data_IF_561713262350
#
_entry.id   IF_561713262350
#
_cell.length_a   1.000
_cell.length_b   1.000
_cell.length_c   1.000
_cell.angle_alpha   90.00
_cell.angle_beta   90.00
_cell.angle_gamma   90.00
#
_symmetry.space_group_name_H-M   'P 1'
#
loop_
_entity.id
_entity.type
_entity.pdbx_description
1 polymer ?
#
# COMPACT_ATOMS: atom_id res chain seq x y z
N UNK A 1 -10.43 -15.32 36.72
CA UNK A 1 -11.25 -15.59 35.45
C UNK A 1 -10.35 -16.82 34.75
N UNK A 2 -11.04 -17.81 34.35
CA UNK A 2 -10.18 -18.79 33.41
C UNK A 2 -10.66 -18.55 32.31
N UNK A 3 -10.19 -19.60 31.14
CA UNK A 3 -10.64 -19.59 29.97
C UNK A 3 -11.77 -20.46 29.73
N UNK A 4 -12.16 -20.88 30.49
CA UNK A 4 -13.32 -21.73 30.55
C UNK A 4 -14.85 -20.52 30.60
N UNK A 5 -14.58 -19.86 31.75
CA UNK A 5 -15.00 -18.54 32.40
C UNK A 5 -15.50 -17.56 31.53
N UNK A 6 -14.81 -17.40 30.27
CA UNK A 6 -14.32 -16.22 28.92
C UNK A 6 -15.09 -16.91 28.14
N UNK A 7 -14.73 -18.38 27.89
CA UNK A 7 -15.40 -19.03 26.70
C UNK A 7 -17.14 -19.18 27.36
N UNK A 8 -17.61 -19.38 27.71
CA UNK A 8 -18.94 -19.12 28.67
C UNK A 8 -19.71 -18.16 28.42
N UNK A 9 -18.80 -16.67 28.45
CA UNK A 9 -19.26 -15.78 28.26
C UNK A 9 -19.18 -14.96 27.34
N UNK A 10 -18.82 -15.52 26.46
CA UNK A 10 -18.26 -15.02 24.66
C UNK A 10 -19.60 -15.66 24.38
N UNK A 11 -20.73 -14.94 23.63
CA UNK A 11 -21.67 -15.29 22.92
C UNK A 11 -21.36 -15.64 21.61
N UNK A 12 -20.09 -14.99 20.86
CA UNK A 12 -19.78 -14.76 19.67
C UNK A 12 -17.90 -15.42 19.63
N UNK A 13 -18.09 -16.67 18.98
CA UNK A 13 -16.74 -17.44 18.82
C UNK A 13 -16.96 -18.18 17.58
N UNK A 14 -15.49 -18.65 17.07
CA UNK A 14 -15.23 -19.41 16.49
C UNK A 14 -15.64 -20.86 16.94
N UNK A 15 -16.48 -21.57 15.85
CA UNK A 15 -16.51 -23.31 16.53
C UNK A 15 -15.03 -24.03 16.38
N UNK A 16 -15.79 -25.36 17.56
CA UNK A 16 -14.53 -25.67 18.05
C UNK A 16 -14.36 -26.93 16.92
N UNK A 17 -14.54 -26.89 16.04
CA UNK A 17 -14.37 -27.80 15.05
C UNK A 17 -13.33 -26.86 13.60
N UNK A 18 -11.82 -27.83 13.55
CA UNK A 18 -10.74 -27.07 12.48
C UNK A 18 -11.30 -27.47 11.16
N UNK A 19 -11.17 -26.16 10.68
CA UNK A 19 -11.54 -26.19 9.58
C UNK A 19 -10.51 -26.90 8.31
N UNK A 20 -10.80 -27.59 7.28
CA UNK A 20 -9.72 -28.28 6.24
C UNK A 20 -8.37 -27.02 5.98
N UNK A 21 -7.86 -27.69 5.78
CA UNK A 21 -6.34 -26.57 5.18
C UNK A 21 -6.55 -26.16 4.01
N UNK A 22 -6.62 -24.70 3.52
CA UNK A 22 -6.89 -23.88 2.39
C UNK A 22 -6.22 -24.60 1.07
N UNK A 23 -6.67 -24.82 0.10
CA UNK A 23 -5.49 -24.87 -0.75
C UNK A 23 -4.80 -23.35 -1.87
N UNK A 24 -3.92 -22.80 -1.98
CA UNK A 24 -3.24 -21.75 -2.52
C UNK A 24 -2.92 -21.74 -4.04
N UNK A 25 -3.87 -21.25 -4.75
CA UNK A 25 -3.12 -21.34 -6.24
C UNK A 25 -2.31 -20.74 -6.48
N UNK A 26 -1.37 -21.64 -7.38
CA UNK A 26 -0.76 -20.83 -8.01
C UNK A 26 -0.39 -19.85 -8.75
N UNK A 27 0.81 -18.57 -8.47
CA UNK A 27 1.10 -17.99 -9.15
C UNK A 27 0.37 -16.51 -8.88
N UNK A 28 -0.39 -16.71 -7.75
CA UNK A 28 -1.37 -15.55 -6.89
C UNK A 28 -0.16 -14.89 -5.47
N UNK A 29 0.38 -13.98 -6.15
CA UNK A 29 1.28 -13.14 -5.12
C UNK A 29 1.20 -13.59 -3.36
N UNK A 30 2.21 -13.21 -2.79
CA UNK A 30 2.17 -13.82 -1.35
C UNK A 30 3.38 -12.71 -0.58
N UNK A 31 3.22 -12.06 0.20
CA UNK A 31 3.78 -11.59 1.03
C UNK A 31 5.11 -12.10 1.57
N UNK A 32 6.67 -11.48 1.53
CA UNK A 32 8.05 -11.90 1.63
C UNK A 32 7.48 -12.23 3.21
N UNK A 33 8.69 -12.99 4.01
CA UNK A 33 9.01 -13.05 5.09
C UNK A 33 9.44 -11.97 5.94
N UNK A 34 8.36 -11.81 6.93
CA UNK A 34 8.18 -10.32 7.78
C UNK A 34 9.70 -10.51 9.07
N UNK A 35 10.01 -9.36 9.31
CA UNK A 35 11.27 -9.47 10.45
C UNK A 35 10.70 -9.52 11.21
N UNK A 36 10.96 -10.53 12.33
CA UNK A 36 10.55 -11.01 13.93
C UNK A 36 12.23 -11.44 14.39
N UNK A 37 12.00 -10.30 15.27
CA UNK A 37 13.03 -10.33 16.39
C UNK A 37 11.97 -11.01 17.71
N UNK A 38 11.77 -11.98 17.93
CA UNK A 38 10.98 -12.49 19.59
C UNK A 38 12.16 -13.69 19.73
N UNK A 39 12.21 -13.01 21.32
CA UNK A 39 12.96 -14.23 22.14
C UNK A 39 12.04 -15.43 22.19
N UNK A 40 12.58 -16.68 23.06
CA UNK A 40 11.75 -17.52 23.09
C UNK A 40 10.18 -17.56 24.23
N UNK A 41 10.30 -16.68 24.90
CA UNK A 41 9.67 -16.20 26.31
C UNK A 41 8.27 -15.40 24.97
N UNK A 42 8.76 -14.34 24.01
CA UNK A 42 8.15 -13.88 23.32
C UNK A 42 7.59 -14.64 22.10
N UNK A 43 8.03 -15.24 21.67
CA UNK A 43 6.84 -17.06 20.73
C UNK A 43 6.60 -17.58 21.37
N UNK A 44 6.55 -18.14 23.00
CA UNK A 44 6.08 -18.28 23.56
C UNK A 44 4.18 -17.73 23.78
N UNK A 45 4.55 -16.56 23.78
CA UNK A 45 3.27 -15.25 24.19
C UNK A 45 2.68 -15.15 22.77
N UNK A 46 3.44 -14.67 21.22
CA UNK A 46 2.89 -14.62 20.26
C UNK A 46 1.72 -16.18 19.95
N UNK A 47 2.37 -17.35 20.10
CA UNK A 47 1.51 -18.68 20.09
C UNK A 47 0.34 -18.54 21.07
N UNK A 48 0.56 -18.08 22.21
CA UNK A 48 -0.68 -17.78 23.25
C UNK A 48 -1.85 -16.79 22.67
N UNK A 49 -1.21 -15.57 22.29
CA UNK A 49 -2.00 -14.61 21.29
C UNK A 49 -2.78 -14.76 20.03
N UNK A 50 -2.68 -15.69 19.87
CA UNK A 50 -3.21 -16.51 18.25
C UNK A 50 -4.29 -17.23 18.98
N UNK A 51 -3.44 -18.14 19.94
CA UNK A 51 -4.67 -19.30 20.08
C UNK A 51 -5.95 -19.11 20.95
N UNK A 52 -5.84 -17.36 21.62
CA UNK A 52 -6.96 -16.88 22.53
C UNK A 52 -8.25 -16.59 21.33
N UNK A 53 -7.96 -17.16 20.12
CA UNK A 53 -9.47 -16.94 19.12
C UNK A 53 -9.92 -17.78 18.83
N UNK A 54 -9.23 -19.11 19.54
CA UNK A 54 -10.00 -20.39 18.91
C UNK A 54 -10.05 -21.65 20.60
N UNK A 55 -11.07 -22.67 20.36
CA UNK A 55 -11.50 -23.30 21.64
C UNK A 55 -10.43 -23.93 22.26
N UNK A 56 -9.93 -24.32 23.41
CA UNK A 56 -8.79 -24.60 24.20
C UNK A 56 -8.28 -26.35 23.78
N UNK A 57 -9.53 -26.97 23.44
CA UNK A 57 -9.73 -28.27 23.01
C UNK A 57 -9.00 -28.28 21.40
N UNK A 58 -8.79 -27.23 20.84
CA UNK A 58 -7.96 -27.26 19.07
C UNK A 58 -6.44 -26.73 19.70
N UNK A 59 -6.15 -26.24 21.04
CA UNK A 59 -5.06 -25.72 20.94
C UNK A 59 -3.61 -27.10 20.52
N UNK A 60 -3.70 -27.72 20.98
CA UNK A 60 -2.68 -28.86 21.26
C UNK A 60 -2.61 -29.04 19.37
N UNK A 61 -3.54 -29.22 18.76
CA UNK A 61 -3.05 -29.39 16.97
C UNK A 61 -2.89 -28.30 16.49
N UNK A 62 -3.43 -26.63 17.06
CA UNK A 62 -2.78 -25.60 16.56
C UNK A 62 -1.87 -25.27 16.82
N UNK A 63 -0.81 -25.36 17.87
CA UNK A 63 -0.20 -24.58 17.92
C UNK A 63 1.35 -24.77 17.40
N UNK A 64 1.72 -26.31 16.67
CA UNK A 64 2.37 -26.29 15.66
C UNK A 64 2.27 -25.78 14.47
N UNK A 65 1.20 -25.60 14.16
CA UNK A 65 0.50 -24.92 12.90
C UNK A 65 1.40 -23.35 12.74
N UNK A 66 0.43 -22.74 14.11
CA UNK A 66 1.01 -21.56 14.81
C UNK A 66 2.95 -20.69 14.52
N UNK A 67 3.23 -22.11 15.16
CA UNK A 67 4.80 -22.07 15.30
C UNK A 67 5.33 -22.06 14.04
N UNK A 68 4.68 -22.94 13.16
CA UNK A 68 5.63 -22.92 11.57
C UNK A 68 5.41 -22.03 11.18
N UNK A 69 4.04 -21.43 10.82
CA UNK A 69 3.81 -20.21 10.14
C UNK A 69 4.66 -18.73 11.15
N UNK A 70 4.68 -18.75 12.22
CA UNK A 70 5.86 -17.91 12.82
C UNK A 70 7.18 -17.64 12.59
N UNK A 71 7.67 -18.65 12.51
CA UNK A 71 9.27 -19.08 12.08
C UNK A 71 9.55 -18.60 10.25
N UNK A 72 8.44 -19.24 9.56
CA UNK A 72 8.77 -19.54 8.37
C UNK A 72 8.23 -18.12 7.66
N UNK A 73 7.52 -17.54 8.13
CA UNK A 73 6.60 -16.36 7.60
C UNK A 73 6.93 -14.93 8.64
N UNK A 74 7.50 -14.94 10.05
CA UNK A 74 7.60 -13.58 10.06
C UNK A 74 6.28 -13.57 11.19
N UNK A 75 5.05 -14.61 10.78
CA UNK A 75 3.77 -13.74 11.51
C UNK A 75 2.78 -15.25 11.58
N UNK A 76 1.94 -15.07 12.39
CA UNK A 76 1.01 -16.32 12.46
C UNK A 76 -0.44 -15.77 11.74
N UNK A 77 -0.42 -16.06 10.50
CA UNK A 77 -2.01 -15.39 9.74
C UNK A 77 -2.88 -16.41 9.60
N UNK A 78 -3.00 -17.85 10.69
CA UNK A 78 -3.73 -18.89 10.70
C UNK A 78 -4.10 -19.13 9.35
N UNK A 79 -3.85 -19.48 8.75
CA UNK A 79 -4.17 -20.48 7.03
C UNK A 79 -5.26 -21.17 7.21
N UNK A 80 -5.11 -22.02 8.01
CA UNK A 80 -6.12 -23.03 8.38
C UNK A 80 -8.00 -21.91 8.60
N UNK A 81 -7.81 -20.99 9.11
CA UNK A 81 -8.95 -20.46 9.11
C UNK A 81 -9.11 -19.45 7.89
N UNK A 82 -8.64 -19.39 6.93
CA UNK A 82 -9.08 -18.95 5.60
C UNK A 82 -9.91 -19.21 4.71
N UNK A 83 -11.44 -18.46 4.29
CA UNK A 83 -12.03 -19.32 3.33
C UNK A 83 -11.55 -19.69 2.09
N UNK A 84 -12.08 -21.18 1.90
CA UNK A 84 -11.54 -21.51 0.70
C UNK A 84 -12.17 -20.78 -0.55
N UNK A 85 -11.35 -20.51 -1.46
CA UNK A 85 -11.57 -19.83 -2.69
C UNK A 85 -11.37 -18.25 -2.90
N UNK A 86 -12.13 -17.79 -4.29
CA UNK A 86 -11.26 -16.34 -4.38
C UNK A 86 -12.32 -15.51 -3.55
N UNK A 87 -12.09 -14.46 -2.41
CA UNK A 87 -12.78 -13.47 -1.77
C UNK A 87 -13.02 -12.16 -2.98
N UNK A 88 -13.99 -11.48 -3.00
CA UNK A 88 -14.42 -10.44 -3.28
C UNK A 88 -15.30 -9.91 -2.89
N UNK A 89 -16.07 -8.68 -2.97
CA UNK A 89 -17.15 -7.89 -2.81
C UNK A 89 -18.32 -8.39 -3.68
N UNK A 90 -18.84 -8.84 -3.19
CA UNK A 90 -20.33 -9.89 -3.86
C UNK A 90 -21.57 -8.72 -3.47
N UNK A 91 -22.69 -7.97 -4.57
CA UNK A 91 -24.02 -7.84 -4.14
C UNK A 91 -24.19 -7.36 -2.76
N UNK A 92 -24.57 -6.40 -1.65
CA UNK A 92 -25.14 -6.03 -0.48
C UNK A 92 -25.99 -7.13 -0.17
N UNK A 93 -27.28 -8.16 -0.69
CA UNK A 93 -27.88 -8.94 -0.25
C UNK A 93 -27.78 -10.24 -0.46
N UNK A 94 -25.88 -10.35 -0.87
CA UNK A 94 -26.10 -11.81 -0.64
C UNK A 94 -25.25 -12.38 0.61
N UNK A 95 -25.12 -10.65 1.49
CA UNK A 95 -23.88 -10.67 2.70
C UNK A 95 -25.45 -10.83 3.91
N UNK A 96 -25.26 -11.64 4.78
CA UNK A 96 -25.97 -11.82 6.09
C UNK A 96 -25.84 -10.79 6.81
N UNK A 97 -26.76 -10.30 7.70
CA UNK A 97 -27.09 -9.58 8.82
C UNK A 97 -27.94 -9.04 9.07
N UNK A 98 -27.66 -8.43 10.49
CA UNK A 98 -29.42 -7.66 10.89
C UNK A 98 -29.68 -6.37 11.08
N UNK A 99 -28.11 -5.34 10.42
CA UNK A 99 -28.25 -4.09 10.11
C UNK A 99 -27.68 -3.97 8.63
N UNK A 100 -28.34 -2.74 7.90
CA UNK A 100 -27.96 -2.84 6.56
C UNK A 100 -26.22 -2.47 6.07
N UNK A 101 -25.76 -1.75 7.33
CA UNK A 101 -24.29 -1.21 7.57
C UNK A 101 -23.50 -2.72 8.00
N UNK A 102 -23.90 -3.63 8.77
CA UNK A 102 -23.25 -4.61 9.16
C UNK A 102 -22.63 -5.46 7.76
N UNK A 103 -23.85 -5.16 6.41
CA UNK A 103 -23.63 -6.00 5.03
C UNK A 103 -22.30 -5.39 4.82
N UNK A 104 -22.91 -3.95 4.57
CA UNK A 104 -22.32 -2.92 3.89
C UNK A 104 -20.83 -3.36 4.10
N UNK A 105 -19.91 -3.10 5.38
CA UNK A 105 -18.64 -3.31 5.74
C UNK A 105 -18.59 -4.77 5.13
N UNK A 106 -19.00 -5.74 5.47
CA UNK A 106 -19.01 -7.07 4.28
C UNK A 106 -18.18 -7.13 3.50
N UNK A 107 -19.27 -6.30 2.88
CA UNK A 107 -18.89 -6.55 1.20
C UNK A 107 -17.59 -5.46 1.11
N UNK A 108 -17.38 -4.26 1.73
CA UNK A 108 -16.16 -3.46 1.50
C UNK A 108 -15.04 -4.22 2.18
N UNK A 109 -14.77 -4.83 3.28
CA UNK A 109 -13.95 -6.00 3.70
C UNK A 109 -13.41 -7.09 2.37
N UNK A 110 -14.69 -7.77 2.07
CA UNK A 110 -14.09 -8.72 0.86
C UNK A 110 -13.19 -8.00 -0.16
N UNK A 111 -13.95 -6.73 -0.64
CA UNK A 111 -13.56 -5.97 -1.75
C UNK A 111 -11.61 -5.72 -1.67
N UNK A 112 -11.74 -5.56 0.13
CA UNK A 112 -10.09 -5.04 0.18
C UNK A 112 -9.07 -6.46 0.37
N UNK A 113 -10.04 -7.73 -0.07
CA UNK A 113 -8.96 -8.93 0.07
C UNK A 113 -9.69 -9.79 -1.89
N UNK A 114 -10.16 -8.55 -2.36
CA UNK A 114 -10.17 -9.77 -3.75
C UNK A 114 -8.85 -9.55 -4.24
N UNK A 115 -8.70 -10.39 -4.97
CA UNK A 115 -7.95 -10.94 -5.34
C UNK A 115 -6.81 -9.96 -6.91
N UNK A 116 -7.93 -9.43 -7.44
CA UNK A 116 -8.03 -8.33 -8.51
C UNK A 116 -6.97 -7.24 -7.33
N UNK A 117 -7.54 -6.77 -6.70
CA UNK A 117 -7.31 -5.56 -6.08
C UNK A 117 -6.52 -5.32 -4.77
N UNK A 118 -6.18 -6.50 -3.98
CA UNK A 118 -4.98 -6.61 -2.96
C UNK A 118 -3.62 -7.39 -3.14
N UNK A 119 -2.95 -6.65 -2.50
CA UNK A 119 -1.13 -7.02 -2.94
C UNK A 119 -0.97 -8.44 -2.43
N UNK A 120 -1.21 -9.02 -1.78
CA UNK A 120 -1.08 -10.21 -0.85
C UNK A 120 -2.56 -10.54 -0.34
N UNK A 121 -3.33 -11.32 -1.36
CA UNK A 121 -4.52 -11.70 -0.43
C UNK A 121 -4.72 -12.65 0.29
N UNK A 122 -3.91 -13.43 0.82
CA UNK A 122 -3.84 -15.03 1.77
C UNK A 122 -2.80 -14.64 2.38
N UNK A 123 -2.49 -13.06 2.70
CA UNK A 123 -1.63 -12.62 3.74
C UNK A 123 -2.53 -11.52 4.78
N UNK A 124 -3.75 -10.78 3.94
CA UNK A 124 -4.64 -10.04 3.97
C UNK A 124 -4.31 -8.33 3.84
N UNK A 125 -3.27 -8.85 2.92
CA UNK A 125 -2.47 -7.59 2.86
C UNK A 125 -3.21 -6.80 1.50
N UNK A 126 -4.08 -5.45 1.73
CA UNK A 126 -4.41 -4.86 0.58
C UNK A 126 -3.21 -4.18 -0.37
N UNK A 127 -2.64 -3.61 0.27
CA UNK A 127 -1.56 -2.66 -0.45
C UNK A 127 -0.34 -1.66 0.43
N UNK A 128 0.62 -1.31 0.07
CA UNK A 128 1.96 -0.85 0.61
C UNK A 128 2.55 -1.76 1.35
N UNK A 129 2.83 -2.90 0.85
CA UNK A 129 3.39 -4.10 1.19
C UNK A 129 3.09 -4.61 2.56
N UNK A 130 2.76 -4.18 3.75
CA UNK A 130 1.92 -4.55 4.91
C UNK A 130 0.48 -3.91 5.35
N UNK A 131 0.04 -3.50 4.45
CA UNK A 131 -1.08 -2.82 4.93
C UNK A 131 -1.89 -3.58 4.75
N UNK A 132 -2.52 -3.86 6.19
CA UNK A 132 -3.92 -5.17 5.93
C UNK A 132 -4.99 -4.87 7.09
N UNK A 133 -6.15 -5.89 6.11
CA UNK A 133 -7.33 -5.51 6.63
C UNK A 133 -7.34 -5.56 8.04
N UNK A 134 -6.92 -7.01 8.35
CA UNK A 134 -6.74 -7.47 10.06
C UNK A 134 -5.53 -8.02 10.23
N UNK A 135 -4.88 -8.90 10.90
CA UNK A 135 -3.54 -9.34 11.47
C UNK A 135 -3.95 -10.67 10.83
N UNK A 136 -4.72 -11.57 11.07
CA UNK A 136 -5.25 -12.89 10.81
C UNK A 136 -6.37 -13.30 10.19
N UNK A 137 -6.73 -14.49 9.79
CA UNK A 137 -7.60 -15.25 9.51
C UNK A 137 -8.84 -15.50 10.38
N UNK A 138 -8.30 -15.65 11.68
CA UNK A 138 -9.22 -16.01 13.11
C UNK A 138 -10.03 -14.67 13.18
N UNK A 139 -9.36 -13.43 13.37
CA UNK A 139 -9.90 -12.08 13.22
C UNK A 139 -10.80 -11.99 12.29
N UNK A 140 -10.17 -11.88 11.27
CA UNK A 140 -11.08 -11.74 9.89
C UNK A 140 -12.35 -12.63 10.21
N UNK A 141 -12.83 -14.16 10.35
CA UNK A 141 -14.09 -14.81 10.51
C UNK A 141 -14.53 -14.36 11.53
N UNK A 142 -14.08 -13.50 12.88
CA UNK A 142 -14.61 -13.24 13.87
C UNK A 142 -15.60 -12.04 13.59
N UNK A 143 -14.80 -11.24 12.98
CA UNK A 143 -15.05 -9.58 12.03
C UNK A 143 -16.81 -9.74 11.24
N UNK A 144 -16.45 -11.16 10.55
CA UNK A 144 -17.57 -11.36 9.65
C UNK A 144 -18.87 -11.68 10.70
N UNK A 145 -18.33 -12.75 11.59
CA UNK A 145 -19.61 -13.33 12.27
C UNK A 145 -20.24 -12.20 13.36
N UNK A 146 -19.32 -11.09 13.60
CA UNK A 146 -19.77 -9.89 14.49
C UNK A 146 -20.48 -8.97 13.88
N UNK A 147 -20.34 -8.99 12.27
CA UNK A 147 -21.06 -7.76 11.53
C UNK A 147 -22.46 -8.27 11.34
N UNK A 148 -22.49 -9.50 11.08
CA UNK A 148 -23.52 -10.41 10.97
C UNK A 148 -24.79 -10.23 12.03
N UNK A 149 -24.12 -10.08 13.53
CA UNK A 149 -25.06 -10.19 14.00
C UNK A 149 -25.04 -8.34 14.83
N UNK A 150 -24.38 -7.42 14.60
CA UNK A 150 -24.29 -6.07 14.38
C UNK A 150 -26.20 -5.85 13.95
N UNK A 151 -26.06 -4.43 15.20
CA UNK A 151 -28.00 -3.97 15.15
C UNK A 151 -27.51 -2.31 15.51
N UNK A 152 -28.54 -1.93 15.44
CA UNK A 152 -28.41 -0.33 15.16
C UNK A 152 -28.35 0.33 16.46
N UNK A 153 -28.55 -0.83 17.73
CA UNK A 153 -27.86 -0.60 19.04
C UNK A 153 -26.64 -0.96 19.54
N UNK A 154 -26.09 -1.24 18.55
CA UNK A 154 -24.38 -1.21 18.87
C UNK A 154 -23.50 -1.41 18.01
N UNK A 155 -22.28 -0.67 18.36
CA UNK A 155 -20.68 -0.28 17.92
C UNK A 155 -20.41 -1.73 17.61
N UNK A 156 -19.23 -2.34 17.05
CA UNK A 156 -18.12 -2.75 16.74
C UNK A 156 -17.07 -2.30 17.14
N UNK A 157 -16.46 -3.17 18.08
CA UNK A 157 -14.91 -2.33 18.44
C UNK A 157 -13.70 -3.17 18.07
N UNK A 158 -13.07 -2.61 17.03
CA UNK A 158 -12.09 -3.33 16.23
C UNK A 158 -10.66 -2.37 17.04
N UNK A 159 -9.72 -2.94 18.13
CA UNK A 159 -8.33 -2.64 18.07
C UNK A 159 -7.37 -3.56 17.27
N UNK A 160 -6.64 -3.11 16.28
CA UNK A 160 -5.29 -3.50 15.23
C UNK A 160 -5.65 -4.84 14.48
N UNK A 161 -6.89 -4.77 13.67
CA UNK A 161 -7.42 -5.97 13.29
C UNK A 161 -8.24 -7.04 14.71
N UNK A 162 -8.15 -6.20 16.14
CA UNK A 162 -8.51 -7.62 17.00
C UNK A 162 -9.79 -6.70 17.17
N UNK A 163 -11.62 -7.91 16.98
CA UNK A 163 -12.95 -7.86 17.17
C UNK A 163 -12.97 -7.75 18.31
N UNK A 164 -12.76 -6.41 19.25
CA UNK A 164 -12.33 -6.42 20.89
C UNK A 164 -14.07 -7.20 21.42
N UNK A 165 -15.26 -6.36 20.66
CA UNK A 165 -16.85 -7.28 20.25
C UNK A 165 -17.66 -5.91 20.58
N UNK A 166 -18.92 -6.51 20.59
CA UNK A 166 -20.23 -5.31 20.65
C UNK A 166 -20.37 -4.82 21.86
N UNK A 167 -20.71 -3.31 21.72
CA UNK A 167 -21.16 -2.67 23.06
C UNK A 167 -22.08 -2.07 22.59
N UNK A 168 -22.79 -1.40 23.54
CA UNK A 168 -24.36 -1.35 23.29
C UNK A 168 -23.89 0.47 22.74
N UNK A 169 -24.66 0.70 21.49
CA UNK A 169 -24.61 2.57 21.47
C UNK A 169 -26.39 2.69 20.82
N UNK A 170 -25.95 4.13 20.52
CA UNK A 170 -27.37 4.60 19.49
C UNK A 170 -27.59 4.40 18.25
N UNK A 171 -28.27 4.24 17.47
CA UNK A 171 -28.76 4.46 16.23
C UNK A 171 -27.97 5.33 15.42
N UNK A 172 -27.66 5.90 16.08
CA UNK A 172 -26.97 7.84 14.80
C UNK A 172 -25.53 7.64 15.72
N UNK A 173 -24.72 6.60 16.49
CA UNK A 173 -23.46 6.26 16.41
C UNK A 173 -22.82 5.47 15.42
N UNK A 174 -21.45 6.01 15.13
CA UNK A 174 -20.58 4.55 14.07
C UNK A 174 -20.98 3.43 14.67
N UNK A 175 -21.51 2.39 13.85
CA UNK A 175 -21.66 1.27 13.85
C UNK A 175 -20.58 0.07 14.17
N UNK A 176 -19.50 0.57 13.21
CA UNK A 176 -17.73 0.37 14.02
C UNK A 176 -16.88 1.62 14.27
N UNK A 177 -15.91 1.21 15.37
CA UNK A 177 -14.92 2.03 15.87
C UNK A 177 -13.47 1.13 15.39
N UNK A 178 -12.74 1.74 14.56
CA UNK A 178 -11.50 0.95 14.60
C UNK A 178 -10.28 1.76 14.79
N UNK A 179 -9.41 1.03 15.57
CA UNK A 179 -8.34 1.57 15.36
C UNK A 179 -7.31 0.41 15.23
N UNK A 180 -5.93 1.54 14.02
CA UNK A 180 -5.33 0.22 13.49
C UNK A 180 -3.34 0.72 13.83
N UNK A 181 -2.56 0.17 14.59
CA UNK A 181 -1.15 0.51 14.59
C UNK A 181 -1.11 1.82 15.69
N UNK A 182 -1.97 1.97 16.89
CA UNK A 182 -2.05 3.24 17.35
C UNK A 182 -0.71 2.70 18.53
N UNK A 183 0.33 3.51 18.71
CA UNK A 183 1.43 2.79 19.11
C UNK A 183 1.88 3.82 20.41
N UNK A 184 2.02 3.94 21.86
CA UNK A 184 2.43 4.70 22.88
C UNK A 184 3.80 5.62 21.73
N UNK A 185 4.01 6.60 22.27
CA UNK A 185 4.99 7.35 21.15
C UNK A 185 6.36 7.23 21.63
N UNK A 186 6.87 6.34 22.48
CA UNK A 186 7.98 6.00 23.17
C UNK A 186 8.51 5.13 21.84
N UNK A 187 7.52 4.09 22.06
CA UNK A 187 7.72 2.63 21.19
C UNK A 187 6.61 3.19 19.76
N UNK A 188 6.96 4.03 19.37
CA UNK A 188 6.40 4.71 17.74
C UNK A 188 7.42 4.41 16.64
N UNK A 189 8.00 3.13 16.71
CA UNK A 189 9.52 3.44 15.83
C UNK A 189 9.24 1.86 14.97
N UNK A 190 9.88 1.44 14.08
CA UNK A 190 9.77 0.29 13.20
C UNK A 190 10.02 -1.08 13.92
N UNK A 191 11.03 -1.10 15.13
CA UNK A 191 11.82 -2.04 15.40
C UNK A 191 10.41 -2.64 16.75
N UNK A 192 9.84 -2.07 17.33
CA UNK A 192 8.97 -2.17 18.81
C UNK A 192 7.54 -2.58 17.59
N UNK A 193 7.16 -1.47 16.57
CA UNK A 193 5.96 -2.17 15.49
C UNK A 193 6.36 -3.44 14.84
N UNK A 194 7.63 -3.98 14.09
CA UNK A 194 7.76 -4.73 13.88
C UNK A 194 7.63 -6.10 15.32
N UNK A 195 7.96 -5.81 16.14
CA UNK A 195 7.62 -6.81 17.74
C UNK A 195 6.26 -7.05 17.87
N UNK A 196 5.99 -5.73 17.80
CA UNK A 196 4.23 -6.03 17.66
C UNK A 196 3.49 -6.58 17.36
N UNK A 197 3.64 -6.48 15.93
CA UNK A 197 2.94 -7.35 15.25
C UNK A 197 3.30 -8.84 14.86
N UNK A 198 4.69 -9.03 15.33
CA UNK A 198 4.29 -10.68 15.71
C UNK A 198 4.60 -11.21 16.57
N UNK A 199 3.94 -10.58 17.64
CA UNK A 199 3.00 -10.77 18.78
C UNK A 199 1.57 -10.98 18.46
N UNK A 200 1.06 -10.24 17.21
CA UNK A 200 -0.13 -10.35 17.59
C UNK A 200 -1.07 -9.39 18.11
N UNK A 201 -0.25 -8.25 18.39
CA UNK A 201 -0.86 -7.36 18.92
C UNK A 201 -0.96 -5.80 18.55
N UNK A 202 -0.71 -5.38 17.25
CA UNK A 202 -0.33 -4.31 16.03
C UNK A 202 -0.57 -5.10 14.99
N UNK A 203 -1.69 -4.21 14.12
CA UNK A 203 -1.79 -4.00 12.43
C UNK A 203 -0.84 -2.71 11.98
N UNK A 204 -0.65 -3.39 10.75
CA UNK A 204 -0.48 -1.96 9.89
C UNK A 204 -1.80 -1.82 8.96
N UNK A 205 -2.75 -0.90 9.18
CA UNK A 205 -3.69 -0.93 8.76
C UNK A 205 -3.71 0.12 7.28
N UNK A 206 -2.33 0.99 6.96
CA UNK A 206 -2.37 2.15 6.16
C UNK A 206 -3.20 3.03 6.05
N UNK A 207 -4.44 3.45 5.28
CA UNK A 207 -5.42 4.29 5.51
C UNK A 207 -6.81 3.36 5.25
N UNK A 208 -6.37 2.69 3.84
CA UNK A 208 -7.75 1.83 3.51
C UNK A 208 -8.03 0.63 3.74
N UNK A 209 -6.74 0.32 3.93
CA UNK A 209 -6.79 -1.18 4.32
C UNK A 209 -7.46 -1.82 5.06
N UNK A 210 -7.01 -1.30 6.55
CA UNK A 210 -7.57 -1.51 7.78
C UNK A 210 -8.45 -0.03 8.06
N UNK A 211 -9.22 0.17 6.96
CA UNK A 211 -10.38 1.26 7.30
C UNK A 211 -11.32 0.16 6.47
N UNK A 212 -11.24 -0.50 5.52
CA UNK A 212 -12.27 -1.46 4.61
C UNK A 212 -12.82 -0.60 4.13
N UNK A 213 -11.95 0.33 2.78
CA UNK A 213 -12.64 1.03 1.49
C UNK A 213 -11.35 1.37 0.94
N UNK A 214 -10.62 0.87 0.13
CA UNK A 214 -9.82 0.56 -0.98
C UNK A 214 -10.49 -0.01 -2.02
N UNK A 215 -10.38 1.04 -3.13
CA UNK A 215 -11.43 1.12 -4.13
C UNK A 215 -10.28 0.51 -5.71
N UNK A 216 -9.23 -0.12 -5.07
CA UNK A 216 -8.12 -0.19 -6.20
C UNK A 216 -7.77 1.08 -6.60
N UNK A 217 -6.70 1.05 -7.70
CA UNK A 217 -6.12 2.23 -8.16
C UNK A 217 -6.68 3.64 -8.60
N UNK A 218 -8.38 3.56 -9.07
CA UNK A 218 -8.84 4.40 -9.13
C UNK A 218 -8.60 6.03 -8.94
N UNK A 219 -8.89 6.11 -7.19
CA UNK A 219 -8.66 7.10 -6.08
C UNK A 219 -7.52 7.19 -6.55
N UNK A 220 -6.59 6.69 -7.28
CA UNK A 220 -4.85 7.49 -7.10
C UNK A 220 -4.71 8.20 -8.29
N UNK A 221 -5.68 7.52 -9.37
CA UNK A 221 -5.50 7.98 -10.68
C UNK A 221 -5.92 9.63 -10.74
N UNK A 222 -7.05 9.71 -9.95
CA UNK A 222 -8.16 11.28 -9.92
C UNK A 222 -6.64 12.02 -8.98
N UNK A 223 -5.98 11.37 -7.86
CA UNK A 223 -5.18 12.41 -7.08
C UNK A 223 -3.70 12.54 -7.68
N UNK A 224 -3.22 11.73 -8.71
CA UNK A 224 -2.25 11.82 -9.42
C UNK A 224 -2.19 12.83 -10.72
N UNK A 225 -3.42 12.94 -11.38
CA UNK A 225 -4.12 13.70 -12.12
C UNK A 225 -3.85 15.08 -12.07
N UNK A 226 -4.64 15.65 -10.39
CA UNK A 226 -4.86 16.92 -10.23
C UNK A 226 -3.18 17.60 -10.17
N UNK A 227 -2.49 16.19 -9.09
CA UNK A 227 -1.00 17.09 -8.73
C UNK A 227 -0.29 17.33 -9.75
N UNK A 228 -0.27 16.11 -11.26
CA UNK A 228 0.94 16.88 -11.78
C UNK A 228 0.42 17.91 -12.85
N UNK A 229 -0.97 17.74 -12.65
CA UNK A 229 -1.90 19.45 -13.45
C UNK A 229 -1.42 20.49 -12.96
N UNK A 230 -1.79 20.43 -11.47
CA UNK A 230 -1.41 21.57 -10.62
C UNK A 230 -0.39 21.99 -10.55
N UNK A 231 0.75 21.07 -10.76
CA UNK A 231 2.50 21.43 -11.08
C UNK A 231 2.61 21.58 -12.48
N UNK A 232 1.74 21.34 -13.14
CA UNK A 232 1.72 21.95 -14.65
C UNK A 232 1.50 23.55 -14.51
N UNK A 233 0.11 23.55 -14.14
CA UNK A 233 -0.25 24.96 -13.70
C UNK A 233 0.55 26.15 -13.13
N UNK A 234 1.25 25.61 -12.26
CA UNK A 234 2.30 26.57 -11.21
C UNK A 234 3.81 26.71 -11.67
N UNK A 235 4.10 25.69 -12.62
CA UNK A 235 5.72 25.58 -12.77
C UNK A 235 5.56 25.70 -14.36
N UNK A 236 4.94 25.33 -14.68
CA UNK A 236 4.65 25.03 -16.43
C UNK A 236 4.43 26.04 -18.01
N UNK A 237 3.39 26.88 -17.08
CA UNK A 237 2.41 27.87 -17.36
C UNK A 237 0.98 27.19 -18.35
N UNK A 238 0.75 26.00 -18.23
CA UNK A 238 -0.09 25.40 -17.92
C UNK A 238 -1.82 26.63 -17.74
N UNK A 239 -2.74 26.86 -18.86
CA UNK A 239 -3.58 27.05 -18.38
C UNK A 239 -4.55 26.43 -18.03
N UNK A 240 -5.38 27.69 -17.11
CA UNK A 240 -6.44 26.60 -16.14
C UNK A 240 -7.36 25.99 -16.78
N UNK A 241 -7.99 26.06 -18.20
CA UNK A 241 -8.44 25.49 -18.76
C UNK A 241 -7.32 24.50 -20.20
N UNK A 242 -5.93 24.30 -19.79
CA UNK A 242 -5.31 23.67 -20.12
C UNK A 242 -4.50 22.20 -20.05
N UNK A 243 -4.23 21.83 -20.35
CA UNK A 243 -3.77 20.27 -19.72
C UNK A 243 -1.99 19.93 -20.37
N UNK A 244 -1.50 19.03 -20.12
CA UNK A 244 -0.02 18.47 -20.22
C UNK A 244 0.23 18.34 -21.51
N UNK A 245 -0.28 18.69 -23.10
CA UNK A 245 0.28 18.23 -24.28
C UNK A 245 1.62 19.26 -24.08
N UNK A 246 2.83 18.48 -24.73
CA UNK A 246 3.85 18.58 -24.91
C UNK A 246 4.77 18.82 -23.86
N UNK A 247 4.63 18.24 -22.77
CA UNK A 247 5.21 18.31 -21.41
C UNK A 247 5.71 16.95 -20.75
N UNK A 248 6.76 16.48 -20.47
CA UNK A 248 7.08 15.49 -19.97
C UNK A 248 7.04 15.05 -18.53
N UNK A 249 6.36 14.24 -18.07
CA UNK A 249 6.61 13.52 -16.60
C UNK A 249 7.44 12.62 -16.44
N UNK A 250 8.55 12.61 -15.76
CA UNK A 250 9.40 11.43 -15.31
C UNK A 250 9.25 11.00 -13.43
N UNK A 251 8.72 10.19 -13.41
CA UNK A 251 8.24 9.14 -12.44
C UNK A 251 9.02 7.41 -12.30
N UNK A 252 8.72 6.88 -10.85
CA UNK A 252 8.71 5.77 -10.49
C UNK A 252 7.72 4.74 -9.81
N UNK A 253 7.97 3.57 -9.87
CA UNK A 253 6.79 2.80 -9.30
C UNK A 253 5.41 2.30 -10.04
N UNK A 254 5.45 0.80 -10.56
CA UNK A 254 4.27 0.51 -10.86
C UNK A 254 3.69 -0.24 -10.12
N UNK A 255 3.66 0.15 -8.53
CA UNK A 255 2.60 -0.36 -7.56
C UNK A 255 1.36 -0.32 -7.59
N UNK A 256 0.73 -1.14 -6.18
CA UNK A 256 -0.70 -0.80 -5.92
C UNK A 256 -1.01 0.68 -6.23
N UNK A 257 -0.52 1.97 -5.36
CA UNK A 257 -0.75 3.00 -6.12
C UNK A 257 -0.20 3.65 -7.19
N UNK A 258 1.29 3.51 -7.17
CA UNK A 258 2.17 4.17 -8.36
C UNK A 258 2.18 3.42 -9.59
N UNK A 259 1.37 2.48 -9.60
CA UNK A 259 0.69 2.42 -10.54
C UNK A 259 0.01 2.94 -11.76
N UNK A 260 -1.11 4.08 -11.22
CA UNK A 260 -1.90 5.07 -11.29
C UNK A 260 -1.11 6.29 -11.98
N UNK A 261 -0.22 6.10 -11.97
CA UNK A 261 0.59 7.61 -12.49
C UNK A 261 0.48 7.29 -13.92
N UNK A 262 0.95 6.23 -14.68
CA UNK A 262 0.59 6.03 -16.21
C UNK A 262 -0.61 6.62 -16.71
N UNK A 263 -1.51 6.29 -16.19
CA UNK A 263 -3.03 6.53 -16.64
C UNK A 263 -3.03 7.92 -16.43
N UNK A 264 -3.25 8.85 -15.14
CA UNK A 264 -3.30 10.13 -14.53
C UNK A 264 -2.11 11.03 -15.70
N UNK A 265 -1.38 11.03 -16.07
CA UNK A 265 -0.67 11.31 -17.65
C UNK A 265 -1.51 11.20 -18.79
N UNK A 266 -1.68 10.21 -19.31
CA UNK A 266 -2.51 9.67 -20.31
C UNK A 266 -3.76 10.62 -20.57
N UNK A 267 -4.58 10.89 -18.94
CA UNK A 267 -6.25 11.77 -19.20
C UNK A 267 -5.37 13.36 -18.55
N UNK A 268 -4.56 13.44 -18.40
CA UNK A 268 -3.60 14.72 -18.22
C UNK A 268 -3.38 14.96 -20.08
N UNK A 269 -3.29 14.54 -21.00
CA UNK A 269 -2.99 14.16 -22.72
C UNK A 269 -1.36 14.73 -22.47
N UNK A 270 -0.97 14.37 -21.35
CA UNK A 270 0.52 14.81 -21.54
C UNK A 270 1.97 13.20 -21.61
N UNK A 271 2.92 13.39 -21.42
CA UNK A 271 4.33 12.05 -21.92
C UNK A 271 4.42 11.96 -20.83
N UNK A 272 4.78 10.31 -20.68
CA UNK A 272 5.40 9.85 -19.08
C UNK A 272 6.10 9.05 -18.98
N UNK A 273 7.17 8.77 -18.48
CA UNK A 273 8.02 7.66 -18.35
C UNK A 273 8.09 7.19 -16.82
N UNK A 274 7.70 5.83 -17.08
CA UNK A 274 7.50 5.39 -15.22
C UNK A 274 9.06 4.44 -15.47
N UNK A 275 9.77 4.23 -14.67
CA UNK A 275 10.89 3.18 -13.87
C UNK A 275 10.30 2.06 -13.32
N UNK A 276 10.43 0.59 -13.57
CA UNK A 276 9.88 -0.53 -12.63
C UNK A 276 10.71 -1.54 -13.22
N UNK A 277 11.22 -1.82 -11.72
CA UNK A 277 12.14 -3.30 -11.31
C UNK A 277 11.21 -5.11 -11.75
N UNK A 278 10.25 -4.67 -11.38
CA UNK A 278 9.58 -5.76 -11.18
C UNK A 278 8.50 -6.13 -12.37
N UNK A 279 8.53 -6.63 -13.47
CA UNK A 279 8.47 -6.92 -14.64
C UNK A 279 6.91 -7.40 -14.65
N UNK A 280 6.12 -8.06 -13.59
CA UNK A 280 5.18 -8.85 -13.52
C UNK A 280 4.01 -6.98 -12.57
N UNK A 281 4.65 -6.13 -12.47
CA UNK A 281 4.19 -4.81 -12.00
C UNK A 281 3.91 -4.17 -13.66
N UNK A 282 4.48 -4.10 -14.48
CA UNK A 282 4.42 -3.29 -15.85
C UNK A 282 3.39 -4.17 -16.40
N UNK A 283 3.77 -5.90 -16.34
CA UNK A 283 2.84 -6.51 -17.66
C UNK A 283 1.18 -6.37 -16.98
N UNK A 284 0.84 -6.39 -15.46
CA UNK A 284 -0.19 -5.63 -15.21
C UNK A 284 -0.94 -4.85 -15.80
N UNK A 285 0.26 -3.58 -15.33
CA UNK A 285 -0.62 -2.28 -15.75
C UNK A 285 -0.86 -2.03 -17.48
N UNK A 286 0.53 -2.71 -18.00
CA UNK A 286 -0.18 -3.16 -19.12
C UNK A 286 -1.45 -3.84 -19.63
N UNK A 287 -1.32 -4.62 -19.47
CA UNK A 287 -2.89 -5.49 -19.38
C UNK A 287 -4.07 -5.27 -18.87
N UNK A 288 -4.12 -4.07 -18.23
CA UNK A 288 -4.83 -3.01 -18.09
C UNK A 288 -5.51 -1.94 -18.80
N UNK A 289 -4.58 -1.68 -19.69
CA UNK A 289 -4.18 -0.77 -20.68
C UNK A 289 -4.01 0.83 -20.09
N UNK A 290 -2.92 0.69 -19.02
CA UNK A 290 -2.69 2.02 -18.08
C UNK A 290 -1.11 2.18 -18.69
N UNK A 291 -0.49 1.61 -19.16
CA UNK A 291 0.60 1.29 -19.92
C UNK A 291 0.40 1.38 -21.56
N UNK A 292 0.87 2.36 -22.33
CA UNK A 292 0.59 2.15 -23.55
C UNK A 292 1.95 1.59 -24.30
N UNK A 293 3.37 1.98 -23.78
CA UNK A 293 4.25 1.01 -24.08
C UNK A 293 5.46 0.43 -23.65
N UNK A 294 6.05 -0.55 -23.60
CA UNK A 294 7.22 -0.98 -22.58
C UNK A 294 8.39 -1.27 -23.45
N UNK A 295 9.48 -0.58 -22.60
CA UNK A 295 10.91 -0.53 -23.20
C UNK A 295 11.83 -1.08 -22.07
N UNK A 296 13.29 -1.57 -22.20
CA UNK A 296 14.01 -2.08 -21.45
C UNK A 296 15.32 -0.80 -21.74
N UNK A 297 15.17 0.14 -22.19
CA UNK A 297 16.67 0.60 -22.92
C UNK A 297 15.65 2.42 -22.60
N UNK A 298 16.50 2.78 -21.59
CA UNK A 298 16.39 4.35 -21.57
C UNK A 298 16.64 5.15 -22.20
N UNK A 299 17.46 4.65 -23.83
CA UNK A 299 17.63 5.42 -24.76
C UNK A 299 15.79 5.34 -26.08
N UNK A 300 15.61 4.47 -25.93
CA UNK A 300 14.37 3.99 -26.49
C UNK A 300 13.31 4.74 -25.89
N UNK A 301 13.05 4.80 -24.32
CA UNK A 301 11.83 5.11 -23.46
C UNK A 301 12.05 7.28 -24.36
N UNK A 302 12.77 7.07 -23.88
CA UNK A 302 13.45 9.22 -24.64
C UNK A 302 12.64 9.22 -25.78
N UNK A 303 13.40 8.12 -26.72
CA UNK A 303 13.06 8.40 -28.13
C UNK A 303 11.55 8.42 -28.39
N UNK A 304 10.79 7.63 -27.84
CA UNK A 304 9.65 7.23 -27.98
C UNK A 304 9.22 8.59 -27.28
N UNK A 305 9.21 8.85 -26.44
CA UNK A 305 8.96 10.27 -25.36
C UNK A 305 9.00 11.92 -26.27
N UNK A 306 10.13 11.80 -26.99
CA UNK A 306 10.40 12.87 -27.79
C UNK A 306 9.49 13.11 -29.03
N UNK A 307 8.83 11.67 -29.67
CA UNK A 307 8.48 11.61 -30.78
C UNK A 307 6.87 11.87 -30.15
N UNK A 308 6.35 11.63 -29.35
CA UNK A 308 4.89 12.20 -28.97
C UNK A 308 4.87 13.14 -28.12
N UNK A 309 5.82 13.41 -27.63
CA UNK A 309 5.80 15.51 -27.48
C UNK A 309 5.98 16.25 -28.77
N UNK A 310 6.81 16.25 -29.55
CA UNK A 310 6.63 16.78 -31.34
C UNK A 310 5.44 16.48 -31.60
N UNK A 311 4.91 15.35 -31.57
CA UNK A 311 3.61 15.07 -31.98
C UNK A 311 2.17 16.09 -30.73
N UNK A 312 2.14 16.60 -30.09
CA UNK A 312 1.78 16.57 -29.00
C UNK A 312 0.35 15.87 -28.11
N UNK A 313 0.70 14.45 -28.50
CA UNK A 313 0.14 13.22 -28.23
C UNK A 313 0.36 12.59 -26.72
N UNK A 314 -0.81 12.55 -26.54
CA UNK A 314 -0.14 11.27 -24.84
C UNK A 314 0.16 10.09 -25.58
N UNK A 315 1.23 9.17 -24.32
CA UNK A 315 1.64 8.43 -24.12
C UNK A 315 2.51 7.75 -22.56
N UNK A 316 2.14 6.62 -22.27
CA UNK A 316 2.70 6.25 -21.39
C UNK A 316 3.26 5.43 -21.56
N UNK A 317 4.93 5.34 -21.34
CA UNK A 317 6.28 4.47 -21.26
C UNK A 317 6.50 4.13 -20.09
N UNK A 318 6.23 2.39 -19.95
CA UNK A 318 6.89 1.85 -18.63
C UNK A 318 8.26 1.94 -19.05
N UNK A 319 9.32 1.77 -18.37
CA UNK A 319 10.68 1.63 -18.59
C UNK A 319 11.07 0.17 -17.24
N UNK A 320 11.42 -1.37 -18.05
CA UNK A 320 12.13 -2.19 -16.76
C UNK A 320 13.46 -2.02 -16.84
N UNK A 321 13.64 -1.15 -15.71
CA UNK A 321 14.95 -1.46 -14.93
C UNK A 321 14.81 0.21 -14.12
N UNK A 322 16.38 0.06 -13.68
CA UNK A 322 16.13 1.27 -12.24
C UNK A 322 15.80 2.47 -12.66
N UNK A 323 15.18 3.28 -11.77
CA UNK A 323 14.77 4.56 -12.36
C UNK A 323 16.23 5.95 -11.95
N UNK A 324 17.29 4.91 -11.31
CA UNK A 324 18.47 5.51 -11.47
C UNK A 324 19.09 5.45 -12.41
N UNK A 325 19.13 4.53 -13.11
CA UNK A 325 19.72 4.42 -14.45
C UNK A 325 19.06 4.95 -15.62
N UNK A 326 17.88 5.32 -15.47
CA UNK A 326 17.12 6.28 -16.79
C UNK A 326 17.02 7.81 -16.43
N UNK A 327 17.32 8.16 -14.98
CA UNK A 327 17.63 9.14 -14.32
C UNK A 327 19.14 10.20 -14.74
N UNK A 328 20.02 9.11 -14.52
CA UNK A 328 21.50 8.90 -15.05
C UNK A 328 21.70 9.05 -16.58
N UNK A 329 20.82 8.68 -17.14
CA UNK A 329 20.49 8.77 -18.85
C UNK A 329 20.54 10.30 -19.28
N UNK A 330 19.53 10.64 -18.70
CA UNK A 330 18.60 12.18 -18.48
C UNK A 330 19.78 13.20 -18.94
N UNK A 331 20.55 13.14 -17.70
CA UNK A 331 21.74 14.22 -17.23
C UNK A 331 22.82 13.94 -17.78
N UNK A 332 23.23 12.85 -18.46
CA UNK A 332 24.03 12.45 -19.49
C UNK A 332 23.86 13.00 -20.56
N UNK A 333 22.83 12.66 -21.56
CA UNK A 333 22.24 13.30 -22.68
C UNK A 333 21.69 14.23 -22.45
N UNK A 334 21.28 15.33 -21.37
CA UNK A 334 20.94 16.85 -21.28
C UNK A 334 19.62 16.69 -22.01
N UNK A 335 18.96 15.41 -21.51
CA UNK A 335 17.67 15.78 -21.45
C UNK A 335 16.66 16.51 -20.95
N UNK A 336 15.45 17.33 -21.31
CA UNK A 336 14.97 18.38 -20.42
C UNK A 336 13.36 17.26 -19.88
N UNK A 337 13.33 17.26 -18.58
CA UNK A 337 12.30 16.59 -18.33
C UNK A 337 11.27 17.96 -17.34
N UNK A 338 10.14 18.05 -17.70
CA UNK A 338 9.33 19.25 -17.14
C UNK A 338 9.14 18.82 -16.00
N UNK A 339 8.41 18.20 -15.59
CA UNK A 339 8.16 17.20 -13.96
C UNK A 339 8.80 15.96 -13.95
N UNK A 340 9.33 15.79 -12.25
CA UNK A 340 9.81 14.65 -12.14
C UNK A 340 9.48 14.37 -10.56
N UNK A 341 8.78 12.83 -10.65
CA UNK A 341 9.43 12.28 -9.05
C UNK A 341 9.14 11.21 -8.57
N UNK A 342 9.39 10.53 -7.85
CA UNK A 342 9.67 9.35 -7.59
C UNK A 342 8.63 8.84 -6.51
N UNK A 343 7.88 7.57 -6.85
CA UNK A 343 6.47 6.67 -6.23
C UNK A 343 7.15 5.09 -5.82
N UNK A 344 8.39 5.28 -5.43
CA UNK A 344 8.81 3.89 -5.02
C UNK A 344 8.73 4.04 -3.74
N UNK A 345 8.96 2.41 -2.95
CA UNK A 345 8.41 2.57 -1.34
C UNK A 345 9.17 2.97 -0.24
N UNK A 346 9.73 3.82 -0.30
CA UNK A 346 10.63 4.08 0.63
C UNK A 346 10.41 4.26 1.87
N UNK A 347 9.09 3.95 2.40
CA UNK A 347 8.93 4.28 3.95
C UNK A 347 8.61 3.00 4.74
N UNK A 348 9.16 1.90 3.10
CA UNK A 348 9.63 0.78 3.71
C UNK A 348 10.74 0.23 2.76
N UNK A 349 12.05 1.43 2.98
CA UNK A 349 12.96 1.04 2.00
C UNK A 349 14.06 0.02 2.19
N UNK A 350 14.32 -0.48 3.51
CA UNK A 350 14.92 -1.58 3.56
C UNK A 350 14.01 -3.16 3.60
N UNK A 351 12.93 -2.94 3.94
CA UNK A 351 12.06 -3.99 3.80
C UNK A 351 11.89 -4.58 2.38
N UNK A 352 12.22 -4.21 1.45
CA UNK A 352 12.01 -4.23 -0.15
C UNK A 352 11.25 -3.23 -1.15
N UNK A 353 11.01 -2.49 -0.30
CA UNK A 353 9.76 -1.20 -1.17
C UNK A 353 11.22 -0.88 -2.31
N UNK A 354 12.28 -0.46 -1.70
CA UNK A 354 13.59 0.46 -2.69
C UNK A 354 14.16 -0.84 -3.24
N UNK A 355 14.12 -0.89 -4.69
CA UNK A 355 15.45 -2.16 -5.18
C UNK A 355 17.12 -1.09 -5.65
N UNK A 356 17.89 -1.45 -5.40
CA UNK A 356 19.30 -0.86 -5.40
C UNK A 356 19.46 -1.14 -6.91
N UNK A 357 20.07 -0.01 -7.53
CA UNK A 357 20.40 0.39 -8.72
C UNK A 357 21.84 -1.10 -8.85
N UNK A 358 21.99 -1.77 -10.31
CA UNK A 358 22.69 -2.78 -10.16
C UNK A 358 22.54 -4.52 -9.75
N UNK A 359 20.95 -4.38 -8.51
CA UNK A 359 20.24 -5.53 -9.14
C UNK A 359 19.21 -5.42 -9.48
N UNK A 360 18.46 -6.84 -9.80
CA UNK A 360 17.64 -7.16 -10.61
C UNK A 360 16.35 -7.26 -9.79
N UNK A 361 15.60 -7.61 -9.99
CA UNK A 361 13.68 -7.82 -8.90
C UNK A 361 14.38 -8.95 -8.37
N UNK A 362 14.54 -10.16 -8.52
CA UNK A 362 15.06 -11.37 -8.28
C UNK A 362 15.96 -11.28 -6.88
N UNK A 363 17.39 -10.94 -7.37
CA UNK A 363 18.37 -10.77 -6.80
C UNK A 363 18.29 -9.70 -5.82
N UNK A 364 17.42 -8.67 -5.83
CA UNK A 364 17.24 -8.07 -4.50
C UNK A 364 16.21 -9.00 -3.85
N UNK A 365 15.63 -9.86 -4.07
CA UNK A 365 14.30 -10.49 -3.39
C UNK A 365 14.84 -11.40 -2.60
N UNK A 366 16.26 -12.06 -3.71
CA UNK A 366 17.08 -13.41 -2.23
C UNK A 366 17.98 -12.55 -1.40
N UNK A 367 18.59 -11.06 -1.46
CA UNK A 367 19.77 -10.52 -0.82
C UNK A 367 18.75 -10.24 0.35
N UNK A 368 17.12 -9.56 0.23
CA UNK A 368 16.51 -9.43 1.47
C UNK A 368 16.43 -10.84 2.64
N UNK A 369 16.62 -11.87 2.17
CA UNK A 369 16.18 -12.83 2.72
C UNK A 369 17.58 -13.80 3.04
N UNK A 370 18.53 -13.75 2.52
CA UNK A 370 20.03 -13.94 2.58
C UNK A 370 20.97 -13.11 3.18
N UNK A 371 20.87 -11.73 2.92
CA UNK A 371 22.51 -10.66 3.08
C UNK A 371 21.59 -9.60 3.21
N UNK A 372 20.72 -9.17 4.42
CA UNK A 372 19.93 -7.56 4.58
C UNK A 372 21.04 -6.70 5.20
N UNK A 373 22.09 -7.12 5.55
CA UNK A 373 23.23 -5.52 5.65
C UNK A 373 23.85 -5.76 4.38
N UNK A 374 24.55 -6.71 3.63
CA UNK A 374 24.55 -5.83 2.12
C UNK A 374 23.37 -5.23 1.45
N UNK A 375 22.20 -5.83 1.51
CA UNK A 375 21.01 -4.80 1.13
C UNK A 375 21.20 -3.91 1.38
N UNK A 376 21.20 -2.91 2.98
CA UNK A 376 20.80 -2.20 3.38
C UNK A 376 22.43 -1.11 2.92
N UNK A 377 23.10 -1.15 2.91
CA UNK A 377 24.68 -0.98 2.19
C UNK A 377 24.52 -0.58 0.75
N UNK A 378 23.74 -1.26 -0.42
CA UNK A 378 23.39 -0.84 -1.69
C UNK A 378 22.06 -0.47 -1.38
N UNK A 379 21.35 -0.31 -0.91
CA UNK A 379 20.66 0.68 -1.22
C UNK A 379 20.63 2.06 -0.64
N UNK A 380 21.43 2.17 0.83
CA UNK A 380 22.01 3.33 0.87
C UNK A 380 22.90 4.05 -0.21
N UNK A 381 23.59 3.49 -0.69
CA UNK A 381 24.12 4.00 -2.08
C UNK A 381 23.77 3.99 -3.62
N UNK A 382 22.64 3.70 -3.36
CA UNK A 382 21.74 4.10 -4.62
C UNK A 382 20.84 5.22 -4.87
N UNK A 383 20.49 5.22 -3.06
CA UNK A 383 19.52 6.29 -2.55
C UNK A 383 20.67 7.82 -2.81
N UNK A 384 21.48 7.77 -2.52
CA UNK A 384 22.60 9.18 -2.68
C UNK A 384 23.18 9.06 -4.39
N UNK A 385 23.00 8.55 -5.23
CA UNK A 385 23.18 8.39 -6.43
C UNK A 385 21.24 9.07 -7.20
N UNK A 386 20.63 8.31 -6.67
CA UNK A 386 19.62 8.86 -7.05
C UNK A 386 19.03 10.05 -6.35
N UNK A 387 19.13 10.62 -5.35
CA UNK A 387 19.98 12.03 -5.33
C UNK A 387 20.28 13.34 -6.01
N UNK A 388 21.67 12.46 -6.44
CA UNK A 388 22.76 13.19 -6.86
C UNK A 388 21.86 13.47 -8.37
N UNK A 389 21.75 12.53 -9.34
CA UNK A 389 20.81 12.44 -10.33
C UNK A 389 19.39 13.76 -10.14
N UNK A 390 18.65 13.15 -9.52
CA UNK A 390 17.47 14.51 -9.18
C UNK A 390 18.33 15.96 -8.95
N UNK A 391 18.67 16.16 -7.87
CA UNK A 391 19.75 17.33 -7.77
C UNK A 391 19.99 17.87 -9.38
N UNK A 392 20.84 17.09 -10.02
CA UNK A 392 21.25 17.75 -11.49
C UNK A 392 20.41 17.80 -12.47
N UNK A 393 18.95 17.08 -12.52
CA UNK A 393 18.04 17.51 -13.17
C UNK A 393 17.20 19.10 -13.10
N UNK A 394 17.19 18.62 -11.48
CA UNK A 394 16.51 20.09 -11.16
C UNK A 394 17.74 21.73 -11.46
N UNK A 395 19.04 21.63 -10.95
CA UNK A 395 19.63 22.29 -11.81
C UNK A 395 20.28 22.60 -13.67
N UNK A 396 19.11 21.60 -14.19
CA UNK A 396 19.29 22.03 -15.25
C UNK A 396 17.54 22.54 -15.55
N UNK A 397 16.40 22.98 -14.65
CA UNK A 397 15.32 23.44 -14.69
C UNK A 397 14.08 22.38 -14.62
N UNK A 398 14.48 21.50 -14.46
CA UNK A 398 13.16 20.27 -14.01
C UNK A 398 12.88 20.51 -12.96
N UNK A 399 10.98 20.52 -12.44
CA UNK A 399 10.37 20.66 -11.02
C UNK A 399 10.66 19.62 -10.46
N UNK A 400 10.85 18.88 -9.30
CA UNK A 400 11.23 17.83 -9.14
C UNK A 400 10.51 17.89 -7.30
N UNK A 401 9.52 17.18 -7.17
CA UNK A 401 8.40 16.95 -6.21
C UNK A 401 8.36 15.24 -5.54
N UNK A 402 8.47 15.58 -4.28
CA UNK A 402 8.33 14.34 -3.33
C UNK A 402 7.26 14.00 -3.30
N UNK A 403 6.31 12.61 -4.05
CA UNK A 403 5.30 12.62 -3.65
C UNK A 403 5.08 11.58 -2.58
N UNK A 404 5.14 12.03 -1.16
CA UNK A 404 5.09 11.61 -0.01
C UNK A 404 5.30 10.26 0.28
N UNK A 405 6.10 9.40 -0.07
CA UNK A 405 6.59 8.29 -0.39
C UNK A 405 8.00 8.03 0.83
N UNK A 406 8.13 8.71 1.48
CA UNK A 406 8.88 9.04 2.40
C UNK A 406 10.85 8.84 1.53
N UNK A 407 11.18 9.12 0.22
CA UNK A 407 11.81 9.55 -0.26
C UNK A 407 12.94 10.06 0.04
N UNK A 408 12.66 11.81 0.38
CA UNK A 408 13.88 12.58 1.17
C UNK A 408 14.57 12.09 2.45
N UNK A 409 13.41 11.84 3.13
CA UNK A 409 14.03 10.99 4.56
C UNK A 409 14.96 9.71 4.79
N UNK A 410 14.35 8.88 3.72
CA UNK A 410 15.34 7.67 3.44
C UNK A 410 16.44 7.85 2.73
N UNK A 411 16.54 9.23 2.17
CA UNK A 411 17.83 9.69 1.52
C UNK A 411 18.85 10.04 3.09
N UNK A 412 18.35 11.06 3.33
CA UNK A 412 18.60 11.70 4.87
C UNK A 412 19.17 10.73 5.57
N UNK A 413 18.49 9.39 6.14
CA UNK A 413 19.16 8.21 6.50
C UNK A 413 20.25 7.68 6.22
N UNK A 414 20.20 7.39 5.01
CA UNK A 414 21.51 6.74 3.99
C UNK A 414 22.63 7.19 4.13
N UNK A 415 22.65 8.61 5.31
CA UNK A 415 23.58 9.58 5.31
C UNK A 415 23.93 10.76 4.11
N UNK A 416 22.98 11.36 3.53
CA UNK A 416 22.94 12.35 2.83
C UNK A 416 22.43 13.67 3.44
N UNK A 417 23.29 14.20 4.01
CA UNK A 417 22.92 15.34 5.07
C UNK A 417 22.44 16.59 4.62
N UNK A 418 22.73 16.81 2.92
CA UNK A 418 22.53 18.12 2.59
C UNK A 418 20.76 17.96 1.56
N UNK A 419 20.48 16.97 1.84
CA UNK A 419 19.20 16.66 1.19
C UNK A 419 18.71 17.97 2.54
N UNK A 420 18.76 17.81 3.53
CA UNK A 420 18.18 18.96 4.95
C UNK A 420 17.89 19.94 4.42
N UNK A 421 17.80 21.16 4.93
CA UNK A 421 17.92 22.33 5.03
C UNK A 421 18.81 22.74 5.51
N UNK A 422 18.74 22.40 6.85
CA UNK A 422 20.08 22.97 7.91
C UNK A 422 21.00 21.98 7.69
N UNK A 423 21.12 20.66 6.82
CA UNK A 423 22.15 19.98 6.73
C UNK A 423 22.61 19.15 7.89
N UNK A 424 21.95 18.78 8.75
CA UNK A 424 22.01 18.15 10.57
C UNK A 424 21.14 17.80 11.12
N UNK A 425 19.62 18.00 11.28
CA UNK A 425 18.36 16.86 11.21
C UNK A 425 16.96 17.36 10.66
N UNK A 426 16.36 16.91 10.75
CA UNK A 426 14.89 16.98 9.66
C UNK A 426 13.81 17.84 10.56
N UNK A 427 14.14 18.88 10.95
CA UNK A 427 13.24 19.85 12.06
C UNK A 427 13.22 20.70 10.95
N UNK A 428 13.53 21.69 9.99
CA UNK A 428 13.52 22.39 8.46
C UNK A 428 12.77 21.63 7.44
N UNK A 429 12.97 20.42 7.52
CA UNK A 429 12.40 19.83 6.44
C UNK A 429 13.63 19.71 5.25
N UNK A 430 13.06 19.37 3.90
CA UNK A 430 14.24 19.09 2.63
C UNK A 430 14.23 20.36 1.70
N UNK A 431 15.32 20.10 0.90
CA UNK A 431 15.42 20.99 -0.05
C UNK A 431 14.36 21.25 -1.17
N UNK A 432 13.91 20.11 -1.20
CA UNK A 432 12.84 19.84 -2.41
C UNK A 432 11.49 19.92 -1.54
N UNK A 433 10.30 19.89 -2.85
CA UNK A 433 9.39 20.38 -1.73
C UNK A 433 8.23 19.00 -1.86
N UNK A 434 7.53 18.83 -1.02
CA UNK A 434 6.56 17.58 -1.19
C UNK A 434 5.31 18.43 -1.69
N UNK A 435 4.81 16.96 -2.35
CA UNK A 435 3.65 17.12 -3.45
C UNK A 435 1.97 17.87 -2.58
N UNK A 436 2.31 17.68 -1.04
CA UNK A 436 1.04 17.94 -0.32
C UNK A 436 1.54 19.54 0.10
N UNK A 437 2.47 19.65 0.75
CA UNK A 437 3.00 20.76 0.89
C UNK A 437 3.13 22.15 0.15
N UNK A 438 3.35 21.46 -1.71
CA UNK A 438 3.12 23.08 -2.39
C UNK A 438 2.87 22.40 -3.05
N UNK A 439 1.93 21.66 -3.64
CA UNK A 439 0.67 21.80 -4.48
C UNK A 439 -0.90 21.44 -4.13
N UNK A 440 -0.69 19.91 -3.39
CA UNK A 440 -2.68 19.50 -2.91
C UNK A 440 -2.96 20.88 -1.57
N UNK A 441 -2.10 20.90 -0.70
CA UNK A 441 -2.28 21.87 0.56
C UNK A 441 -2.73 23.01 -0.07
N UNK A 442 -2.30 23.86 -0.28
CA UNK A 442 -2.59 25.48 -0.89
C UNK A 442 -3.27 25.36 -2.03
N UNK A 443 -3.73 24.57 -3.29
CA UNK A 443 -4.38 24.15 -4.19
C UNK A 443 -5.65 23.80 -4.11
N UNK A 444 -5.71 22.39 -2.99
CA UNK A 444 -7.17 21.99 -2.75
C UNK A 444 -7.48 22.02 -1.21
N UNK A 445 -6.66 21.43 0.09
CA UNK A 445 -6.91 20.96 1.03
C UNK A 445 -7.71 21.97 1.75
N UNK A 446 -6.57 23.28 1.79
CA UNK A 446 -6.58 24.61 2.31
C UNK A 446 -8.08 24.89 2.23
N UNK A 447 -8.80 24.31 1.17
CA UNK A 447 -10.17 25.13 0.33
C UNK A 447 -11.23 23.76 0.78
N UNK A 448 -11.15 22.65 1.54
CA UNK A 448 -12.08 21.56 1.90
C UNK A 448 -11.75 20.71 0.89
N UNK A 449 -11.44 20.53 -0.30
CA UNK A 449 -11.58 19.44 -1.25
C UNK A 449 -10.24 18.09 -1.13
N UNK A 450 -10.88 17.26 -0.92
CA UNK A 450 -10.39 16.03 -0.93
C UNK A 450 -10.78 14.54 -1.17
N UNK A 451 -10.44 13.25 -0.90
CA UNK A 451 -10.96 12.15 -1.95
C UNK A 451 -12.16 12.02 -1.36
N UNK A 452 -12.69 12.08 -2.25
CA UNK A 452 -14.54 12.13 -2.45
C UNK A 452 -14.37 10.44 -3.02
N UNK A 453 -15.00 9.73 -2.71
CA UNK A 453 -15.69 8.11 -2.58
C UNK A 453 -16.88 7.73 -2.45
N UNK A 454 -17.39 6.86 -3.55
CA UNK A 454 -18.14 6.05 -2.99
C UNK A 454 -18.47 5.03 -3.72
N UNK A 455 -19.01 4.08 -3.23
CA UNK A 455 -19.05 2.07 -4.05
C UNK A 455 -20.38 1.73 -4.02
N UNK A 456 -20.94 1.18 -4.85
CA UNK A 456 -22.66 1.04 -5.29
C UNK A 456 -22.47 -0.39 -4.54
N UNK A 457 -22.80 -0.72 -3.71
CA UNK A 457 -22.98 -1.55 -2.85
C UNK A 457 -23.76 -3.40 -3.66
N UNK A 458 -24.69 -2.62 -4.37
CA UNK A 458 -25.36 -3.33 -5.94
C UNK A 458 -24.55 -4.53 -6.34
N UNK A 459 -23.25 -4.11 -6.56
CA UNK A 459 -22.29 -4.73 -7.73
C UNK A 459 -22.52 -4.27 -9.46
N UNK A 460 -23.51 -3.36 -9.32
CA UNK A 460 -24.71 -3.19 -10.76
C UNK A 460 -23.41 -2.16 -11.51
N UNK A 461 -23.02 -2.05 -12.63
CA UNK A 461 -22.25 -1.07 -13.14
C UNK A 461 -22.87 0.17 -13.99
N UNK A 462 -24.67 0.07 -13.80
CA UNK A 462 -25.79 0.77 -14.19
C UNK A 462 -25.81 1.92 -12.87
N UNK A 463 -25.54 1.85 -11.53
CA UNK A 463 -25.72 2.59 -10.52
C UNK A 463 -24.35 3.18 -10.51
N UNK A 464 -23.08 3.06 -10.79
CA UNK A 464 -21.85 3.66 -10.99
C UNK A 464 -21.89 4.87 -11.81
N UNK A 465 -22.57 4.52 -12.92
CA UNK A 465 -22.97 5.43 -14.53
C UNK A 465 -24.03 5.93 -13.89
N UNK A 466 -24.71 5.80 -13.33
CA UNK A 466 -26.17 6.94 -12.98
C UNK A 466 -25.39 7.88 -11.92
N UNK A 467 -24.51 7.80 -10.99
CA UNK A 467 -23.79 8.81 -10.30
C UNK A 467 -22.49 9.53 -11.08
N UNK A 468 -22.37 8.96 -12.03
CA UNK A 468 -21.42 9.99 -12.63
C UNK A 468 -22.32 11.31 -13.32
N UNK A 469 -23.57 10.97 -13.48
CA UNK A 469 -24.08 12.02 -14.29
C UNK A 469 -24.81 12.79 -13.39
#
# INVERSE_FOLDING_TARGET
MNNTDISKAMKIKLENTLPPYPKFVEGIRRAPKREMKLNRREIELALKNALRYVPEELHEELAPEFLEELLTHGHIYGYRFRPEGRIYGKPIDEYKGKCLEGKAFQVMIDNNLDFETALYPYELVTYGETGSVCQNWMQYRLIKKYLENLTHENTLVVESGHPLGLFKSRPEAPRVIMTNGLMVGMFDNQEDFNRANALGVANYGQMTAGGWMYIGPQGIVHGTYNTILIAGRMKLGVPQDGDLRGKLFVSSGLGGMSGAQPKAVEIANGVGIFAEVDFSRIETRHKQGWVSEITDSPKKAFQTAREFLKKKESISIAYHGNIVDLLEYAVKEKIHIDLLSDQTSCHAVYEGGYCPQGLTFEERTEMLANNREKFIELVNKSLRKHFDAIKSLVEQGSYFFDYGNSFMKAVFDAGVKEISKNGKDTYEGFIFPSYVEDILGPELFDYGYGPFRWVCLSGKEEDLIKTDK
#
